data_IF_262360635929
#
_entry.id   IF_262360635929
#
_cell.length_a   1.000
_cell.length_b   1.000
_cell.length_c   1.000
_cell.angle_alpha   90.00
_cell.angle_beta   90.00
_cell.angle_gamma   90.00
#
_symmetry.space_group_name_H-M   'P 1'
#
loop_
_entity.id
_entity.type
_entity.pdbx_description
1 polymer ?
#
# COMPACT_ATOMS: atom_id res chain seq x y z
N UNK A 1 -27.19 -19.38 12.57
CA UNK A 1 -25.46 -20.08 13.58
C UNK A 1 -24.58 -19.48 11.39
N UNK A 2 -24.25 -18.23 11.52
CA UNK A 2 -23.55 -17.30 10.77
C UNK A 2 -22.42 -18.25 10.75
N UNK A 3 -21.82 -19.00 9.82
CA UNK A 3 -20.57 -19.75 9.41
C UNK A 3 -19.41 -18.35 9.84
N UNK A 4 -18.28 -18.57 10.29
CA UNK A 4 -17.00 -18.37 10.93
C UNK A 4 -16.12 -17.96 9.39
N UNK A 5 -17.09 -16.98 8.74
CA UNK A 5 -15.62 -16.27 7.59
C UNK A 5 -14.50 -16.55 7.90
N UNK A 6 -13.58 -18.03 7.95
CA UNK A 6 -12.27 -17.45 8.12
C UNK A 6 -11.99 -16.37 7.25
N UNK A 7 -10.74 -15.40 7.43
CA UNK A 7 -10.45 -14.04 6.81
C UNK A 7 -10.07 -14.39 5.67
N UNK A 8 -9.01 -15.21 5.13
CA UNK A 8 -8.34 -15.58 3.98
C UNK A 8 -9.48 -15.94 3.20
N UNK A 9 -11.13 -16.29 3.25
CA UNK A 9 -12.18 -16.65 2.06
C UNK A 9 -12.42 -15.54 0.94
N UNK A 10 -11.70 -16.05 -0.04
CA UNK A 10 -12.07 -15.08 -1.11
C UNK A 10 -13.30 -15.64 -2.43
N UNK A 11 -13.77 -16.61 -2.20
CA UNK A 11 -14.58 -17.15 -3.06
C UNK A 11 -15.42 -16.15 -3.93
N UNK A 12 -15.98 -14.81 -2.97
CA UNK A 12 -17.04 -14.18 -3.49
C UNK A 12 -16.71 -12.95 -3.91
N UNK A 13 -15.22 -12.91 -3.83
CA UNK A 13 -14.65 -11.30 -4.46
C UNK A 13 -14.74 -10.93 -5.72
N UNK A 14 -15.05 -11.84 -6.63
CA UNK A 14 -15.11 -11.58 -7.78
C UNK A 14 -16.32 -11.72 -7.90
N UNK A 15 -17.25 -12.23 -8.14
CA UNK A 15 -18.82 -11.94 -7.53
C UNK A 15 -19.40 -10.40 -7.33
N UNK A 16 -18.71 -10.37 -5.97
CA UNK A 16 -19.22 -8.82 -4.90
C UNK A 16 -18.79 -7.63 -6.42
N UNK A 17 -17.18 -8.19 -6.76
CA UNK A 17 -16.54 -6.55 -7.85
C UNK A 17 -17.89 -6.67 -8.83
N UNK A 18 -18.10 -7.99 -9.72
CA UNK A 18 -19.08 -7.15 -11.07
C UNK A 18 -20.09 -7.04 -10.49
N UNK A 19 -20.26 -7.22 -9.25
CA UNK A 19 -22.18 -6.57 -8.94
C UNK A 19 -21.91 -5.08 -8.83
N UNK A 20 -20.80 -4.96 -8.02
CA UNK A 20 -20.60 -3.49 -8.02
C UNK A 20 -20.30 -2.80 -9.06
N UNK A 21 -19.54 -3.13 -9.97
CA UNK A 21 -19.12 -2.79 -11.41
C UNK A 21 -20.66 -2.72 -12.03
N UNK A 22 -21.22 -3.67 -12.40
CA UNK A 22 -22.59 -3.35 -12.49
C UNK A 22 -23.95 -2.12 -11.89
N UNK A 23 -23.48 -1.96 -11.23
CA UNK A 23 -24.21 -0.50 -9.93
C UNK A 23 -24.29 0.07 -11.21
N UNK A 24 -25.77 1.12 -11.40
CA UNK A 24 -25.19 2.63 -12.03
C UNK A 24 -24.58 3.12 -11.49
N UNK A 25 -24.15 3.64 -10.17
CA UNK A 25 -23.37 4.45 -9.57
C UNK A 25 -22.16 3.85 -8.93
N UNK A 26 -21.78 2.85 -9.96
CA UNK A 26 -20.04 2.42 -9.28
C UNK A 26 -19.39 4.00 -9.69
N UNK A 27 -19.49 4.39 -10.61
CA UNK A 27 -18.37 5.74 -10.36
C UNK A 27 -18.47 6.71 -9.31
N UNK A 28 -19.02 6.71 -8.32
CA UNK A 28 -19.30 7.32 -7.18
C UNK A 28 -17.97 6.70 -6.28
N UNK A 29 -17.73 5.65 -6.32
CA UNK A 29 -16.73 4.98 -5.77
C UNK A 29 -15.47 5.89 -5.86
N UNK A 30 -15.05 6.12 -4.66
CA UNK A 30 -13.32 6.77 -5.07
C UNK A 30 -12.67 6.01 -5.78
N UNK A 31 -12.16 6.37 -6.97
CA UNK A 31 -10.83 5.92 -7.69
C UNK A 31 -11.54 4.42 -8.41
N UNK A 32 -12.67 4.16 -8.55
CA UNK A 32 -13.73 3.43 -9.24
C UNK A 32 -13.12 3.21 -11.00
N UNK A 33 -13.22 4.71 -11.57
CA UNK A 33 -12.99 4.56 -13.16
C UNK A 33 -11.25 4.34 -13.08
N UNK A 34 -10.52 4.44 -12.18
CA UNK A 34 -8.72 3.55 -12.53
C UNK A 34 -8.69 2.04 -12.59
N UNK A 35 -9.28 1.19 -11.74
CA UNK A 35 -9.34 0.36 -11.22
C UNK A 35 -10.72 -0.74 -12.06
N UNK A 36 -11.35 0.32 -12.06
CA UNK A 36 -12.71 -0.46 -13.24
C UNK A 36 -13.11 -1.83 -12.86
N UNK A 37 -13.18 -1.73 -11.24
CA UNK A 37 -13.81 -3.13 -10.54
C UNK A 37 -13.35 -4.53 -11.00
N UNK A 38 -12.38 -4.43 -11.66
CA UNK A 38 -11.37 -5.39 -12.29
C UNK A 38 -10.34 -6.15 -11.84
N UNK A 39 -10.26 -7.29 -11.23
CA UNK A 39 -8.86 -7.89 -10.87
C UNK A 39 -8.28 -8.82 -12.13
N UNK A 40 -6.99 -8.65 -12.16
CA UNK A 40 -6.04 -9.54 -12.87
C UNK A 40 -6.52 -11.10 -12.75
N UNK A 41 -6.02 -12.17 -13.49
CA UNK A 41 -6.43 -13.32 -13.19
C UNK A 41 -5.52 -13.74 -11.78
N UNK A 42 -5.92 -14.43 -10.94
CA UNK A 42 -5.48 -15.14 -9.96
C UNK A 42 -3.83 -15.93 -10.76
N UNK A 43 -2.98 -16.30 -9.64
CA UNK A 43 -1.45 -16.79 -10.04
C UNK A 43 -1.79 -18.78 -9.50
N UNK A 44 -1.07 -19.13 -10.02
CA UNK A 44 -1.30 -20.17 -10.00
C UNK A 44 0.13 -20.32 -9.07
N UNK A 45 -0.05 -21.64 -8.39
CA UNK A 45 0.75 -21.95 -7.15
C UNK A 45 2.39 -22.08 -7.23
N UNK A 46 2.45 -22.45 -9.12
CA UNK A 46 3.67 -22.91 -9.35
C UNK A 46 4.18 -21.15 -9.42
N UNK A 47 3.57 -20.37 -10.34
CA UNK A 47 3.99 -19.00 -10.46
C UNK A 47 4.23 -17.84 -8.84
N UNK A 48 3.54 -18.08 -7.81
CA UNK A 48 3.64 -17.80 -6.89
C UNK A 48 5.11 -18.47 -5.58
N UNK A 49 4.96 -19.60 -6.17
CA UNK A 49 6.16 -20.26 -5.58
C UNK A 49 7.66 -19.55 -6.32
N UNK A 50 7.76 -19.09 -7.67
CA UNK A 50 8.59 -18.26 -8.08
C UNK A 50 9.00 -17.28 -7.94
N UNK A 51 7.82 -16.56 -7.27
CA UNK A 51 7.86 -15.44 -7.08
C UNK A 51 8.30 -15.26 -5.50
N UNK A 52 7.90 -15.85 -4.94
CA UNK A 52 8.57 -16.27 -3.33
C UNK A 52 10.08 -16.58 -3.33
N UNK A 53 10.52 -17.26 -4.51
CA UNK A 53 11.95 -17.69 -4.56
C UNK A 53 12.77 -16.65 -5.26
N UNK A 54 12.02 -16.00 -6.01
CA UNK A 54 12.61 -14.34 -6.75
C UNK A 54 13.16 -13.42 -5.33
N UNK A 55 12.31 -13.67 -4.14
CA UNK A 55 11.89 -12.15 -2.96
C UNK A 55 12.77 -12.94 -1.95
N UNK A 56 13.27 -14.42 -1.94
CA UNK A 56 13.69 -15.09 -0.81
C UNK A 56 12.98 -14.73 0.64
N UNK A 57 11.48 -14.60 0.67
CA UNK A 57 10.72 -15.18 1.39
C UNK A 57 9.10 -15.26 1.57
N UNK A 58 8.24 -16.04 1.86
CA UNK A 58 7.35 -16.60 1.73
C UNK A 58 6.05 -15.32 2.04
N UNK A 59 5.55 -14.75 0.95
CA UNK A 59 4.45 -13.23 1.75
C UNK A 59 3.58 -14.15 2.79
N UNK A 60 3.07 -12.88 3.40
CA UNK A 60 2.11 -12.96 4.19
C UNK A 60 0.68 -13.69 3.68
N UNK A 61 -0.08 -14.76 4.61
CA UNK A 61 -0.73 -16.01 4.52
C UNK A 61 -2.05 -14.59 4.02
N UNK A 62 -2.64 -14.13 4.38
CA UNK A 62 -4.16 -13.35 3.73
C UNK A 62 -3.42 -12.76 1.97
N UNK A 63 -2.61 -12.41 2.17
CA UNK A 63 -2.46 -11.60 0.95
C UNK A 63 -1.77 -13.17 -0.27
N UNK A 64 -1.12 -13.86 0.00
CA UNK A 64 -0.75 -15.16 -0.86
C UNK A 64 -2.24 -16.22 -0.80
N UNK A 65 -3.17 -16.54 0.11
CA UNK A 65 -4.63 -16.80 -0.36
C UNK A 65 -5.22 -15.73 -1.30
N UNK A 66 -4.75 -14.29 -1.56
CA UNK A 66 -5.57 -13.08 -1.99
C UNK A 66 -5.32 -13.82 -3.53
N UNK A 67 -3.80 -13.64 -3.80
CA UNK A 67 -3.23 -13.95 -5.04
C UNK A 67 -3.11 -15.12 -5.75
N UNK A 68 -3.66 -16.24 -4.65
CA UNK A 68 -3.82 -18.01 -5.37
C UNK A 68 -5.62 -17.69 -5.68
N UNK A 69 -6.61 -17.06 -5.11
CA UNK A 69 -8.05 -16.94 -5.36
C UNK A 69 -8.56 -15.98 -5.93
N UNK A 70 -8.44 -14.64 -5.63
CA UNK A 70 -8.99 -13.46 -5.84
C UNK A 70 -8.41 -12.67 -7.14
N UNK A 71 -7.15 -12.35 -7.31
CA UNK A 71 -6.20 -11.97 -8.10
C UNK A 71 -5.28 -11.89 -8.00
N UNK A 72 -4.20 -11.54 -8.96
CA UNK A 72 -2.85 -10.50 -8.99
C UNK A 72 -2.99 -9.22 -8.85
N UNK A 73 -3.72 -8.49 -8.21
CA UNK A 73 -3.83 -7.47 -8.29
C UNK A 73 -4.99 -6.77 -9.36
N UNK A 74 -5.57 -5.12 -8.98
CA UNK A 74 -6.12 -4.52 -9.68
C UNK A 74 -7.30 -3.83 -8.58
N UNK A 75 -8.95 -4.40 -8.93
CA UNK A 75 -9.09 -3.71 -8.39
C UNK A 75 -9.37 -3.71 -6.70
N UNK A 76 -9.38 -2.52 -6.00
CA UNK A 76 -9.22 -2.62 -5.05
C UNK A 76 -9.08 -1.19 -4.25
N UNK A 77 -8.62 -0.97 -3.03
CA UNK A 77 -8.50 0.52 -2.48
C UNK A 77 -8.21 1.56 -3.23
N UNK A 78 -8.64 2.96 -3.06
CA UNK A 78 -8.60 3.85 -3.60
C UNK A 78 -7.92 3.65 -5.66
N UNK A 79 -6.78 3.61 -5.78
CA UNK A 79 -6.34 3.50 -7.06
C UNK A 79 -6.51 1.89 -7.78
N UNK A 80 -6.39 1.10 -6.84
CA UNK A 80 -6.42 -0.33 -7.15
C UNK A 80 -4.78 -0.90 -6.87
N UNK A 81 -5.18 -1.86 -6.67
CA UNK A 81 -4.02 -2.88 -5.88
C UNK A 81 -3.25 -3.02 -7.52
N UNK A 82 -1.61 -2.74 -6.78
CA UNK A 82 -0.82 -2.82 -8.38
C UNK A 82 -0.46 -4.04 -8.28
N UNK A 83 -1.15 -4.38 -9.63
CA UNK A 83 -0.52 -5.57 -10.43
C UNK A 83 0.68 -6.61 -10.68
N UNK A 84 0.60 -7.39 -10.27
CA UNK A 84 2.09 -8.15 -10.14
C UNK A 84 1.97 -8.50 -11.98
N UNK A 85 2.71 -8.29 -12.88
CA UNK A 85 2.73 -8.59 -14.25
C UNK A 85 4.42 -9.28 -14.52
N UNK A 86 4.95 -9.90 -15.45
CA UNK A 86 6.49 -10.71 -16.02
C UNK A 86 7.11 -9.60 -16.39
N UNK A 87 7.73 -9.10 -16.25
CA UNK A 87 8.81 -7.64 -17.15
C UNK A 87 9.80 -8.21 -16.82
N UNK A 88 10.82 -8.74 -18.01
CA UNK A 88 12.25 -8.89 -18.06
C UNK A 88 12.30 -10.33 -17.37
N UNK A 89 11.09 -11.13 -17.55
CA UNK A 89 11.82 -12.54 -17.29
C UNK A 89 10.91 -12.72 -15.51
N UNK A 90 10.99 -11.53 -14.80
CA UNK A 90 11.09 -11.76 -13.32
C UNK A 90 9.50 -10.40 -13.16
N UNK A 91 8.99 -11.17 -11.76
CA UNK A 91 8.12 -10.35 -11.53
C UNK A 91 7.92 -9.06 -10.76
N UNK A 92 7.32 -8.64 -11.14
CA UNK A 92 7.45 -6.99 -10.16
C UNK A 92 5.67 -6.79 -10.28
N UNK A 93 5.63 -5.47 -9.41
CA UNK A 93 4.57 -5.14 -9.19
C UNK A 93 4.25 -3.79 -10.12
N UNK A 94 3.73 -3.51 -10.57
CA UNK A 94 3.73 -2.34 -11.84
C UNK A 94 2.52 -0.92 -11.12
N UNK A 95 2.43 0.00 -11.05
CA UNK A 95 1.80 1.18 -10.80
C UNK A 95 2.71 2.85 -10.20
N UNK A 96 1.89 3.49 -10.32
CA UNK A 96 2.64 4.58 -9.63
C UNK A 96 3.66 4.86 -8.44
N UNK A 97 3.84 4.96 -7.94
CA UNK A 97 4.43 4.02 -6.32
C UNK A 97 5.01 2.70 -6.39
N UNK A 98 5.00 1.81 -7.43
CA UNK A 98 5.01 0.67 -6.89
C UNK A 98 6.47 0.31 -6.68
N UNK A 99 7.57 0.83 -7.58
CA UNK A 99 8.74 1.23 -7.54
C UNK A 99 9.40 1.71 -6.21
N UNK A 100 8.71 1.93 -5.14
CA UNK A 100 9.37 2.06 -3.99
C UNK A 100 9.67 0.97 -2.98
N UNK A 101 8.82 -0.23 -3.92
CA UNK A 101 8.83 -1.57 -3.56
C UNK A 101 10.43 -2.34 -3.87
N UNK A 102 11.66 -2.40 -2.83
CA UNK A 102 12.69 -2.25 -3.35
C UNK A 102 12.80 -4.02 -3.25
N UNK A 103 12.61 -4.85 -3.83
CA UNK A 103 12.31 -6.46 -4.48
C UNK A 103 13.33 -7.17 -3.71
N UNK A 104 14.77 -6.80 -3.09
CA UNK A 104 16.10 -7.16 -3.30
C UNK A 104 16.29 -7.06 -1.49
N UNK A 105 15.21 -6.31 -0.89
CA UNK A 105 15.28 -5.65 0.51
C UNK A 105 14.03 -6.65 1.42
N UNK A 106 12.99 -6.73 0.59
CA UNK A 106 11.62 -7.67 1.30
C UNK A 106 11.92 -8.74 2.47
N UNK A 107 13.01 -9.32 2.29
CA UNK A 107 13.45 -10.59 3.47
C UNK A 107 14.88 -10.09 4.27
N UNK A 108 14.29 -8.17 4.42
CA UNK A 108 14.79 -7.90 5.51
C UNK A 108 13.67 -7.51 6.83
N UNK A 109 14.27 -7.13 7.83
CA UNK A 109 13.02 -6.99 8.61
C UNK A 109 12.56 -5.47 8.95
N UNK A 110 11.16 -5.35 8.28
CA UNK A 110 10.80 -3.85 8.61
C UNK A 110 10.65 -3.58 10.65
N UNK A 111 11.78 -2.96 11.09
CA UNK A 111 11.87 -3.06 12.19
C UNK A 111 11.16 -2.32 13.04
N UNK A 112 9.93 -1.41 12.22
CA UNK A 112 9.20 -0.39 13.59
C UNK A 112 7.70 -1.48 13.63
N UNK A 113 6.85 -1.75 15.07
CA UNK A 113 6.01 -2.05 15.55
C UNK A 113 4.90 -0.95 15.58
N UNK A 114 5.62 0.66 15.60
CA UNK A 114 4.71 1.77 16.06
C UNK A 114 5.21 2.91 15.48
N UNK A 115 3.61 3.32 14.46
CA UNK A 115 4.30 4.93 14.23
C UNK A 115 5.48 5.53 14.66
N UNK A 116 6.28 6.01 13.13
CA UNK A 116 7.46 6.98 13.09
C UNK A 116 7.27 7.61 12.30
N UNK A 117 7.93 8.57 12.17
CA UNK A 117 8.19 9.82 11.39
C UNK A 117 9.77 10.42 11.05
N UNK A 118 10.50 9.89 10.22
CA UNK A 118 11.68 10.27 9.77
C UNK A 118 12.06 11.49 9.49
N UNK A 119 10.78 12.12 9.43
CA UNK A 119 11.35 13.75 9.34
C UNK A 119 10.89 14.19 10.53
N UNK A 120 10.72 13.83 11.67
CA UNK A 120 10.32 13.91 13.59
C UNK A 120 10.95 14.48 13.57
N UNK A 121 13.28 14.60 13.21
CA UNK A 121 13.82 15.45 13.86
C UNK A 121 14.68 16.59 13.06
N UNK A 122 13.74 16.66 11.40
CA UNK A 122 14.33 17.99 10.97
C UNK A 122 13.75 18.81 11.72
N UNK A 123 14.71 20.15 11.86
CA UNK A 123 14.24 21.77 11.78
C UNK A 123 12.87 21.82 10.91
N UNK A 124 12.19 23.21 11.58
CA UNK A 124 11.37 23.61 10.79
C UNK A 124 11.80 23.84 9.25
N UNK A 125 10.57 23.93 8.38
CA UNK A 125 10.89 24.35 7.10
C UNK A 125 11.15 25.97 7.21
N UNK A 126 11.80 26.52 6.26
CA UNK A 126 11.84 28.18 6.57
C UNK A 126 10.71 28.78 6.36
N UNK A 127 10.27 29.64 7.04
CA UNK A 127 9.38 30.73 6.78
C UNK A 127 10.03 32.20 6.03
N UNK A 128 9.31 32.43 5.25
CA UNK A 128 9.16 33.68 4.12
C UNK A 128 9.85 34.58 5.09
N UNK A 129 8.80 34.88 6.08
CA UNK A 129 8.56 35.94 6.84
C UNK A 129 10.11 35.99 7.65
N UNK A 130 11.08 35.01 7.72
CA UNK A 130 12.19 35.20 8.55
C UNK A 130 13.41 36.05 7.39
N UNK A 131 12.91 36.01 5.81
CA UNK A 131 14.54 36.79 5.28
C UNK A 131 14.14 37.88 4.74
N UNK A 132 15.09 38.71 4.52
CA UNK A 132 15.14 40.05 3.92
C UNK A 132 14.82 40.10 2.73
N UNK A 133 14.88 38.94 1.94
CA UNK A 133 14.63 38.65 0.25
C UNK A 133 14.50 37.57 -0.16
N UNK A 134 13.59 37.50 -1.15
CA UNK A 134 13.25 36.61 -1.89
C UNK A 134 14.63 35.14 -2.40
N UNK A 135 15.51 35.71 -2.75
CA UNK A 135 16.95 35.01 -2.96
C UNK A 135 17.20 34.26 -1.57
N UNK A 136 17.03 34.67 -0.46
CA UNK A 136 17.93 34.16 0.61
C UNK A 136 16.66 33.39 0.95
N UNK A 137 15.48 33.58 1.33
CA UNK A 137 14.26 32.61 1.98
C UNK A 137 14.70 31.17 0.62
N UNK A 138 14.48 31.52 -0.86
CA UNK A 138 15.05 30.52 -1.65
C UNK A 138 16.24 29.02 -1.55
N UNK A 139 17.23 30.02 -1.36
CA UNK A 139 18.32 29.31 -0.72
C UNK A 139 18.66 28.40 0.15
N UNK A 140 17.48 29.01 1.34
CA UNK A 140 17.12 28.33 2.82
C UNK A 140 16.15 26.87 2.65
N UNK A 141 15.42 27.26 1.89
CA UNK A 141 14.02 26.53 1.23
C UNK A 141 14.82 25.57 0.57
N UNK A 142 15.75 25.64 -0.56
CA UNK A 142 16.52 24.41 -0.99
C UNK A 142 17.21 23.70 -0.54
N UNK A 143 18.08 24.30 0.73
CA UNK A 143 18.89 23.39 1.79
C UNK A 143 17.79 22.90 2.20
N UNK A 144 17.05 23.49 2.88
CA UNK A 144 15.80 22.21 3.66
C UNK A 144 14.82 20.89 2.95
N UNK A 145 14.98 21.47 1.69
CA UNK A 145 14.21 19.78 1.09
C UNK A 145 15.21 19.33 0.85
N UNK A 146 17.08 19.61 0.62
CA UNK A 146 17.81 18.61 0.06
C UNK A 146 18.38 17.69 1.03
N UNK A 147 17.69 18.52 2.70
CA UNK A 147 18.23 18.05 3.76
C UNK A 147 16.97 16.76 4.01
N UNK A 148 15.90 17.36 4.18
CA UNK A 148 14.63 16.79 3.89
C UNK A 148 14.67 15.01 3.11
N UNK A 149 14.91 15.56 1.77
CA UNK A 149 14.72 13.59 1.21
C UNK A 149 16.24 13.11 1.56
N UNK A 150 17.60 13.58 1.97
CA UNK A 150 18.77 12.93 2.56
C UNK A 150 18.13 12.16 3.60
N UNK A 151 16.84 12.60 4.67
CA UNK A 151 16.46 12.07 5.88
C UNK A 151 15.20 10.90 5.45
N UNK A 152 14.09 11.38 4.65
CA UNK A 152 12.84 11.11 4.68
C UNK A 152 12.86 9.81 3.08
N UNK A 153 13.46 10.45 2.30
CA UNK A 153 13.73 9.80 1.58
C UNK A 153 14.61 8.33 1.09
N UNK A 154 15.12 7.91 2.25
CA UNK A 154 16.02 7.09 2.37
C UNK A 154 15.60 5.32 2.39
N UNK A 155 15.86 4.28 1.36
CA UNK A 155 15.39 2.99 1.18
C UNK A 155 15.22 2.41 2.43
N UNK A 156 16.40 2.74 3.41
CA UNK A 156 16.11 2.11 4.91
C UNK A 156 14.70 1.89 5.52
N UNK A 157 14.24 2.84 5.32
CA UNK A 157 12.61 3.18 6.53
C UNK A 157 12.06 1.95 5.04
N UNK A 158 12.05 1.58 4.32
CA UNK A 158 10.90 1.16 3.48
C UNK A 158 10.81 -0.45 3.41
N UNK A 159 12.16 -1.24 4.11
CA UNK A 159 12.62 -2.15 3.93
C UNK A 159 11.67 -3.48 4.65
N UNK A 160 11.62 -4.38 4.01
CA UNK A 160 10.67 -5.57 4.20
C UNK A 160 9.23 -5.07 4.31
N UNK A 161 8.62 -3.57 3.72
CA UNK A 161 7.39 -3.38 3.44
C UNK A 161 6.91 -3.37 1.78
N UNK A 162 6.12 -4.14 1.22
CA UNK A 162 5.20 -4.27 0.02
C UNK A 162 4.65 -3.34 -0.42
N UNK A 163 4.75 -2.13 -0.94
CA UNK A 163 3.57 -0.76 -1.36
C UNK A 163 2.75 -2.11 -2.47
N UNK A 164 1.50 -1.60 -1.94
CA UNK A 164 0.27 -2.05 -2.60
C UNK A 164 -0.73 -1.54 -3.57
N UNK A 165 -0.56 -0.12 -2.88
CA UNK A 165 -1.81 0.76 -3.49
C UNK A 165 -1.54 2.62 -3.62
N UNK A 166 -1.42 2.98 -4.43
CA UNK A 166 -1.18 4.78 -3.76
C UNK A 166 -2.56 5.57 -3.53
N UNK A 167 -3.05 6.11 -2.45
CA UNK A 167 -4.05 6.61 -2.69
C UNK A 167 -4.42 8.33 -3.11
N UNK A 168 -3.45 8.59 -4.30
CA UNK A 168 -3.03 10.22 -4.84
C UNK A 168 -1.88 10.69 -3.56
N UNK A 169 -2.08 12.29 -4.46
CA UNK A 169 -1.13 12.88 -3.44
C UNK A 169 0.37 12.13 -2.52
N UNK A 170 0.89 11.21 -3.80
CA UNK A 170 2.16 10.72 -2.55
C UNK A 170 1.79 10.26 -1.48
N UNK A 171 0.28 9.53 -1.63
CA UNK A 171 0.04 8.43 0.15
C UNK A 171 0.15 6.72 -0.70
N UNK A 172 0.69 5.97 -0.08
CA UNK A 172 0.86 4.75 -0.42
C UNK A 172 0.36 3.61 1.24
N UNK A 173 0.22 2.88 0.45
CA UNK A 173 -0.27 1.87 1.75
C UNK A 173 0.35 0.43 1.08
N UNK A 174 0.79 0.10 2.76
CA UNK A 174 1.96 -0.70 2.47
C UNK A 174 1.88 -2.43 3.37
N UNK A 175 1.81 -3.82 2.82
CA UNK A 175 2.12 -4.72 3.60
C UNK A 175 3.36 -5.08 4.42
N UNK A 176 3.46 -5.17 5.54
CA UNK A 176 4.76 -5.76 6.11
C UNK A 176 5.10 -7.05 5.33
N UNK A 177 5.84 -7.54 5.00
CA UNK A 177 6.37 -8.68 4.46
C UNK A 177 6.82 -9.47 5.77
N UNK A 178 8.24 -9.02 6.05
CA UNK A 178 9.20 -9.18 6.69
C UNK A 178 9.53 -8.92 8.15
N UNK A 179 9.65 -9.18 9.53
CA UNK A 179 10.07 -8.41 10.77
C UNK A 179 8.37 -8.41 11.88
N UNK A 180 8.45 -7.99 12.82
CA UNK A 180 7.54 -8.17 14.03
C UNK A 180 6.26 -7.65 14.04
N UNK A 181 6.13 -6.90 12.59
CA UNK A 181 4.88 -6.28 12.29
C UNK A 181 4.36 -7.11 11.15
N UNK A 182 4.90 -7.97 10.80
CA UNK A 182 4.64 -9.02 9.77
C UNK A 182 3.12 -9.46 9.14
N UNK A 183 2.57 -8.89 8.08
CA UNK A 183 1.05 -9.09 7.67
C UNK A 183 0.11 -8.28 7.92
N UNK A 184 0.31 -7.11 8.75
CA UNK A 184 -0.16 -6.33 8.74
C UNK A 184 -0.02 -4.41 7.99
N UNK A 185 -1.08 -4.16 7.38
CA UNK A 185 -1.20 -3.31 6.60
C UNK A 185 -0.53 -1.97 7.57
N UNK A 186 0.29 -0.72 6.57
CA UNK A 186 0.43 0.32 7.46
C UNK A 186 0.43 1.51 6.16
N UNK A 187 0.54 2.52 6.39
CA UNK A 187 -0.04 4.04 5.97
C UNK A 187 1.62 4.65 5.76
N UNK A 188 1.70 4.96 3.94
CA UNK A 188 2.86 5.70 4.29
C UNK A 188 2.35 7.31 3.69
N UNK A 189 2.31 7.86 4.90
CA UNK A 189 1.86 9.33 5.30
C UNK A 189 3.35 10.32 5.01
N UNK A 190 4.12 9.92 4.45
CA UNK A 190 5.43 10.78 4.41
C UNK A 190 5.38 12.37 3.58
N UNK A 191 4.61 11.73 2.85
CA UNK A 191 4.39 13.48 1.88
C UNK A 191 3.78 13.63 2.50
N UNK A 192 2.78 13.82 3.61
CA UNK A 192 1.78 14.81 4.43
C UNK A 192 2.79 15.40 5.72
N UNK A 193 4.11 14.51 5.84
CA UNK A 193 5.26 14.95 6.80
C UNK A 193 4.49 14.29 8.30
N UNK A 194 4.08 12.96 8.33
CA UNK A 194 3.65 12.36 9.35
C UNK A 194 4.00 11.06 9.40
N UNK A 195 4.85 10.47 8.61
CA UNK A 195 5.44 9.32 8.36
C UNK A 195 4.93 8.20 8.14
N UNK A 196 5.08 7.18 8.43
CA UNK A 196 4.77 5.85 8.72
C UNK A 196 3.62 5.41 9.77
N UNK A 197 2.56 5.09 9.52
CA UNK A 197 1.27 4.35 10.76
C UNK A 197 1.07 3.29 10.36
N UNK A 198 0.91 2.04 11.39
CA UNK A 198 -0.13 1.21 11.12
C UNK A 198 -1.49 1.09 10.84
N UNK A 199 -2.07 0.43 9.76
CA UNK A 199 -3.84 1.17 9.72
C UNK A 199 -4.31 0.24 11.14
N UNK A 200 -5.51 0.90 10.90
CA UNK A 200 -6.21 0.34 12.50
C UNK A 200 -7.32 0.37 11.75
N UNK A 201 -8.15 -0.67 12.13
CA UNK A 201 -9.59 -0.66 12.58
C UNK A 201 -10.90 0.36 13.22
N UNK A 202 -11.81 0.66 13.13
CA UNK A 202 -12.80 1.62 13.97
C UNK A 202 -12.25 0.71 15.23
N UNK A 203 -12.28 -0.06 15.87
CA UNK A 203 -12.19 -0.56 16.87
C UNK A 203 -10.60 -0.66 17.52
N UNK A 204 -9.78 0.18 16.63
CA UNK A 204 -8.25 0.53 17.21
C UNK A 204 -7.87 -0.70 16.50
N UNK A 205 -8.15 -2.03 16.08
CA UNK A 205 -7.72 -3.21 15.95
C UNK A 205 -6.29 -2.79 14.68
N UNK A 206 -5.25 -3.29 14.53
CA UNK A 206 -4.87 -3.44 13.35
C UNK A 206 -5.31 -4.31 12.46
N UNK A 207 -5.19 -3.66 10.84
CA UNK A 207 -5.54 -4.20 9.69
C UNK A 207 -4.81 -5.39 9.21
N UNK A 208 -4.93 -6.58 9.20
CA UNK A 208 -4.44 -7.22 8.08
C UNK A 208 -4.62 -7.24 6.96
N UNK A 209 -3.88 -7.64 5.65
CA UNK A 209 -4.25 -7.62 4.26
C UNK A 209 -5.85 -8.12 3.98
N UNK A 210 -6.18 -9.22 5.05
CA UNK A 210 -7.10 -9.59 4.84
C UNK A 210 -9.21 -8.12 4.91
N UNK A 211 -8.78 -8.23 5.94
CA UNK A 211 -9.88 -7.13 6.65
C UNK A 211 -9.44 -5.62 6.03
N UNK A 212 -8.42 -4.98 5.56
CA UNK A 212 -7.91 -4.01 4.99
C UNK A 212 -8.78 -4.29 3.38
N UNK A 213 -8.73 -4.80 2.95
CA UNK A 213 -9.22 -5.33 1.46
C UNK A 213 -10.79 -5.47 1.49
N UNK A 214 -11.44 -6.33 2.24
CA UNK A 214 -12.91 -6.39 2.95
C UNK A 214 -13.45 -5.15 3.25
N UNK A 215 -12.70 -4.67 4.04
CA UNK A 215 -13.52 -2.85 4.36
C UNK A 215 -13.81 -2.35 3.42
N UNK A 216 -12.72 -1.97 2.33
CA UNK A 216 -12.88 -1.40 1.22
C UNK A 216 -13.98 -1.82 0.23
N UNK A 217 -14.23 -3.26 0.29
CA UNK A 217 -15.51 -3.43 -0.38
C UNK A 217 -16.81 -3.60 0.40
N UNK A 218 -16.81 -3.59 1.99
CA UNK A 218 -17.45 -2.75 2.61
C UNK A 218 -18.23 -1.50 2.64
N UNK A 219 -17.57 -0.19 2.62
CA UNK A 219 -17.41 0.72 1.92
C UNK A 219 -17.60 0.86 1.08
N UNK A 220 -17.74 0.19 -0.21
CA UNK A 220 -17.85 0.34 -1.44
C UNK A 220 -19.44 0.08 -1.89
N UNK A 221 -19.90 -0.84 -0.97
CA UNK A 221 -21.46 -1.51 -0.70
C UNK A 221 -22.08 -0.31 0.10
N UNK A 222 -21.64 0.03 1.07
CA UNK A 222 -22.02 1.53 1.37
C UNK A 222 -22.09 2.84 0.89
N UNK A 223 -21.42 3.06 0.17
CA UNK A 223 -21.34 4.60 -0.96
C UNK A 223 -22.84 4.37 -1.77
N UNK A 224 -23.16 2.40 -2.12
CA UNK A 224 -23.93 2.14 -3.68
C UNK A 224 -25.32 1.98 -2.71
N UNK A 225 -25.14 1.85 -1.79
CA UNK A 225 -26.69 1.82 -0.66
C UNK A 225 -27.56 3.07 -0.84
#
# INVERSE_FOLDING_TARGET
MVPAVTHTDWSDVRERLARLSAHPDAGRVFGAKAHRWTLEPALSAGELAELEGELRVELPEEYRSFLLTAGRGGAGPAYGLFPLRRVDERWAWEGDGAELTDRDTLHQPFPHTRAFNPAGALPEPPDEDDYDTVEAFNEAEDAYWQLHDRVVCVPDHSIGLLYLCHLGCALREALVVTGPARGQMWADDTAEGTGFRPLRDSDGTRLGFARWYRRWLDEADATLA
#
